data_IF_935002707335
#
_entry.id   IF_935002707335
#
_cell.length_a   1.000
_cell.length_b   1.000
_cell.length_c   1.000
_cell.angle_alpha   90.00
_cell.angle_beta   90.00
_cell.angle_gamma   90.00
#
_symmetry.space_group_name_H-M   'P 1'
#
loop_
_entity.id
_entity.type
_entity.pdbx_description
1 polymer ?
#
# COMPACT_ATOMS: atom_id res chain seq x y z
N UNK A 1 -6.61 7.52 -8.66
CA UNK A 1 -6.59 7.81 -6.80
C UNK A 1 -7.72 7.67 -6.03
N UNK A 2 -8.97 8.23 -6.76
CA UNK A 2 -9.99 7.77 -6.02
C UNK A 2 -10.68 6.21 -6.42
N UNK A 3 -10.57 5.73 -7.39
CA UNK A 3 -10.86 4.03 -7.37
C UNK A 3 -9.44 3.49 -6.98
N UNK A 4 -8.34 3.63 -6.32
CA UNK A 4 -7.27 2.79 -5.60
C UNK A 4 -7.54 2.69 -4.55
N UNK A 5 -7.93 4.04 -3.69
CA UNK A 5 -8.70 4.22 -2.36
C UNK A 5 -9.71 3.62 -2.11
N UNK A 6 -11.17 3.20 -3.26
CA UNK A 6 -12.33 2.62 -3.02
C UNK A 6 -11.77 1.15 -2.99
N UNK A 7 -11.11 1.06 -4.10
CA UNK A 7 -10.41 -0.78 -3.82
C UNK A 7 -9.57 -0.94 -2.27
N UNK A 8 -8.96 -0.34 -1.74
CA UNK A 8 -8.46 -0.46 -0.49
C UNK A 8 -8.92 -0.77 0.54
N UNK A 9 -10.22 0.33 0.63
CA UNK A 9 -10.94 -0.06 1.84
C UNK A 9 -11.72 -0.99 1.38
N UNK A 10 -12.16 -1.37 0.71
CA UNK A 10 -12.84 -2.63 0.13
C UNK A 10 -12.44 -4.24 0.47
N UNK A 11 -11.28 -4.00 0.20
CA UNK A 11 -10.16 -5.20 0.67
C UNK A 11 -9.49 -5.76 1.35
N UNK A 12 -9.33 -4.21 2.34
CA UNK A 12 -9.11 -4.46 3.79
C UNK A 12 -10.11 -5.09 4.40
N UNK A 13 -11.71 -4.74 4.16
CA UNK A 13 -12.61 -5.34 4.87
C UNK A 13 -13.02 -6.32 4.61
N UNK A 14 -12.77 -6.89 3.40
CA UNK A 14 -13.31 -8.09 2.79
C UNK A 14 -12.00 -9.17 3.76
N UNK A 15 -10.75 -9.13 3.72
CA UNK A 15 -10.04 -9.45 4.14
C UNK A 15 -9.51 -9.60 6.09
N UNK A 16 -10.60 -8.68 6.47
CA UNK A 16 -10.65 -8.37 8.19
C UNK A 16 -9.84 -8.13 8.55
N UNK A 17 -8.91 -7.18 7.80
CA UNK A 17 -7.35 -6.70 8.41
C UNK A 17 -7.16 -5.38 8.73
N UNK A 18 -8.40 -4.96 8.88
CA UNK A 18 -8.64 -3.21 9.98
C UNK A 18 -9.37 -3.65 11.22
N UNK A 19 -9.76 -5.06 11.75
CA UNK A 19 -9.76 -5.06 12.81
C UNK A 19 -8.99 -5.41 14.07
N UNK A 20 -8.93 -5.58 15.53
CA UNK A 20 -8.11 -5.79 16.33
C UNK A 20 -6.40 -5.37 16.57
N UNK A 21 -6.38 -4.16 16.24
CA UNK A 21 -4.80 -3.96 16.19
C UNK A 21 -4.28 -4.11 15.10
N UNK A 22 -5.04 -4.39 13.69
CA UNK A 22 -4.71 -4.33 12.29
C UNK A 22 -4.58 -3.19 11.70
N UNK A 23 -4.40 -3.19 10.08
CA UNK A 23 -3.31 -2.24 9.20
C UNK A 23 -4.69 -0.85 9.29
N UNK A 24 -4.25 -0.02 9.97
CA UNK A 24 -4.59 1.52 9.93
C UNK A 24 -4.34 2.15 8.51
N UNK A 25 -5.09 2.75 7.73
CA UNK A 25 -5.24 3.71 6.69
C UNK A 25 -5.27 5.02 6.74
N UNK A 26 -4.46 5.69 6.10
CA UNK A 26 -3.97 7.36 6.34
C UNK A 26 -4.45 7.52 4.93
N UNK A 27 -5.18 8.61 4.41
CA UNK A 27 -5.21 9.43 3.14
C UNK A 27 -4.79 10.33 3.10
N UNK A 28 -3.40 10.62 2.32
CA UNK A 28 -2.62 11.98 2.34
C UNK A 28 -2.32 12.81 0.79
N UNK A 29 -2.42 13.92 0.79
CA UNK A 29 -2.46 14.42 -0.84
C UNK A 29 -0.88 14.31 -1.18
N UNK A 30 -0.18 15.48 -1.01
CA UNK A 30 1.04 15.49 -1.63
C UNK A 30 2.15 15.01 -0.80
N UNK A 31 3.01 14.22 -1.17
CA UNK A 31 4.25 13.63 -0.07
C UNK A 31 5.75 13.79 -0.86
N UNK A 32 5.45 15.12 -1.90
CA UNK A 32 6.77 15.61 -2.71
C UNK A 32 7.55 14.15 -3.23
N UNK A 33 6.66 13.45 -4.05
CA UNK A 33 7.18 12.29 -4.89
C UNK A 33 5.72 12.63 -6.08
N UNK A 34 6.39 13.38 -6.87
CA UNK A 34 5.32 14.37 -8.05
C UNK A 34 5.51 12.85 -9.54
N UNK A 35 6.51 12.06 -9.56
CA UNK A 35 6.66 11.22 -10.40
C UNK A 35 6.42 9.85 -9.90
N UNK A 36 4.71 9.00 -10.32
CA UNK A 36 5.17 7.84 -10.08
C UNK A 36 3.70 7.34 -8.87
N UNK A 37 2.98 8.65 -8.74
CA UNK A 37 1.95 7.98 -8.17
C UNK A 37 0.91 7.60 -9.05
N UNK A 38 -0.24 6.69 -8.26
CA UNK A 38 -1.21 6.64 -6.99
C UNK A 38 0.37 6.10 -6.04
N UNK A 39 0.82 6.83 -4.60
CA UNK A 39 2.06 6.31 -4.07
C UNK A 39 1.13 5.67 -2.98
N UNK A 40 1.49 4.27 -1.85
CA UNK A 40 1.18 3.87 -1.36
C UNK A 40 2.58 3.70 0.00
N UNK A 41 2.51 3.73 1.14
CA UNK A 41 3.41 3.93 2.16
C UNK A 41 3.11 2.25 2.91
N UNK A 42 3.66 2.02 3.55
CA UNK A 42 3.79 0.33 4.74
C UNK A 42 4.93 1.09 5.86
N UNK A 43 3.93 1.35 6.99
CA UNK A 43 5.00 1.18 8.45
C UNK A 43 4.98 0.52 8.87
N UNK A 44 5.43 -0.70 9.95
CA UNK A 44 6.68 0.31 10.06
C UNK A 44 7.86 -0.24 9.01
N UNK A 45 7.82 -1.11 8.19
CA UNK A 45 8.33 -1.75 7.14
C UNK A 45 9.29 -0.60 6.33
N UNK A 46 8.57 1.02 6.36
CA UNK A 46 9.30 1.88 5.52
C UNK A 46 10.04 1.63 4.09
N UNK A 47 8.67 1.00 3.17
CA UNK A 47 8.44 0.60 2.16
C UNK A 47 7.51 1.62 1.13
N UNK A 48 7.72 2.21 0.13
CA UNK A 48 7.07 3.04 -0.67
C UNK A 48 7.18 2.27 -2.11
N UNK A 49 5.69 2.29 -2.27
CA UNK A 49 5.30 1.68 -3.79
C UNK A 49 4.79 2.81 -4.37
N UNK A 50 5.12 2.82 -5.30
CA UNK A 50 4.73 3.89 -6.78
C UNK A 50 3.68 3.17 -7.31
N UNK A 51 2.63 3.75 -8.85
CA UNK A 51 1.93 3.22 -9.63
C UNK A 51 0.86 2.21 -9.08
N UNK A 52 0.53 2.89 -7.55
CA UNK A 52 -0.64 1.94 -7.13
C UNK A 52 -1.99 2.08 -7.46
N UNK A 53 -2.32 0.67 -8.74
CA UNK A 53 -3.57 0.60 -9.55
C UNK A 53 -3.82 -0.32 -8.57
N UNK A 54 -5.84 -0.37 -8.25
CA UNK A 54 -6.30 -1.81 -8.27
C UNK A 54 -5.34 -3.42 -7.81
N UNK A 55 -4.81 -3.46 -8.79
CA UNK A 55 -4.45 -4.86 -9.15
C UNK A 55 -2.81 -4.93 -8.52
N UNK A 56 -2.48 -3.65 -8.31
CA UNK A 56 -0.92 -3.41 -8.11
C UNK A 56 -0.98 -3.65 -6.30
N UNK A 57 -2.62 -3.16 -5.50
CA UNK A 57 -2.34 -2.81 -4.28
C UNK A 57 -3.17 -4.29 -4.26
N UNK A 58 -3.98 -4.80 -4.46
CA UNK A 58 -3.76 -6.29 -4.50
C UNK A 58 -2.58 -6.94 -4.35
N UNK A 59 -2.20 -7.08 -4.92
CA UNK A 59 -0.67 -7.75 -5.07
C UNK A 59 0.14 -7.31 -3.26
N UNK A 60 0.32 -5.94 -3.45
CA UNK A 60 0.55 -5.28 -2.07
C UNK A 60 -0.22 -5.93 -1.01
N UNK A 61 -1.83 -5.88 -1.06
CA UNK A 61 -2.06 -6.76 0.36
C UNK A 61 -1.65 -8.07 0.52
N UNK A 62 -1.50 -8.76 -0.77
CA UNK A 62 -1.16 -10.68 -0.58
C UNK A 62 -0.53 -10.86 -0.51
N UNK A 63 0.84 -10.15 -1.05
CA UNK A 63 2.43 -10.80 -0.60
C UNK A 63 3.04 -10.25 0.17
N UNK A 64 2.39 -8.43 0.69
CA UNK A 64 3.33 -7.73 1.49
C UNK A 64 2.62 -7.80 2.74
N UNK A 65 1.40 -7.77 3.23
CA UNK A 65 0.70 -7.57 4.83
C UNK A 65 0.40 -8.99 4.79
N UNK A 66 0.03 -9.72 4.34
CA UNK A 66 -0.22 -11.09 4.42
C UNK A 66 0.67 -11.93 4.47
N UNK A 67 1.84 -11.80 3.72
CA UNK A 67 2.82 -12.85 3.63
C UNK A 67 4.16 -12.00 3.83
N UNK A 68 4.18 -11.38 4.31
CA UNK A 68 5.51 -10.75 4.24
C UNK A 68 6.63 -10.22 3.55
N UNK A 69 6.35 -10.31 1.85
CA UNK A 69 7.58 -10.70 1.10
C UNK A 69 6.91 -8.66 0.20
N UNK A 70 7.69 -8.28 -0.24
CA UNK A 70 7.57 -6.90 -0.30
C UNK A 70 7.61 -7.01 -2.44
N UNK A 71 6.62 -6.43 -2.80
CA UNK A 71 6.45 -6.15 -4.15
C UNK A 71 7.13 -5.64 -5.12
N UNK A 72 8.80 -5.71 -5.13
CA UNK A 72 10.49 -5.29 -5.41
C UNK A 72 10.30 -4.54 -6.73
N UNK A 73 9.01 -4.89 -7.56
CA UNK A 73 8.59 -4.24 -8.66
C UNK A 73 7.98 -2.85 -8.81
N UNK A 74 7.32 -2.82 -7.64
CA UNK A 74 6.35 -1.48 -7.59
C UNK A 74 7.43 -0.66 -6.69
N UNK A 75 8.19 -1.32 -5.35
CA UNK A 75 9.19 -0.71 -4.45
C UNK A 75 9.85 0.82 -5.49
N UNK A 76 9.01 2.10 -4.64
CA UNK A 76 9.98 3.03 -5.53
C UNK A 76 11.27 3.57 -4.51
N UNK A 77 11.06 3.85 -3.21
CA UNK A 77 12.09 3.19 -1.76
C UNK A 77 11.62 2.99 -1.03
N UNK A 78 12.93 1.64 -0.14
CA UNK A 78 12.73 1.38 0.85
C UNK A 78 13.89 1.99 1.81
N UNK A 79 14.06 1.46 3.31
CA UNK A 79 15.02 1.58 4.09
C UNK A 79 16.06 0.62 3.80
N UNK A 80 16.76 0.83 3.50
CA UNK A 80 17.74 -0.51 3.38
C UNK A 80 18.57 -0.27 4.87
N UNK A 81 18.55 -1.35 5.86
CA UNK A 81 19.40 -1.49 7.10
C UNK A 81 21.17 -1.28 6.64
#
# INVERSE_FOLDING_TARGET
MVESWKYLKRRLKELKLEKRGGVVRVKISCVDICRGGPILAIMPDGIWYGGCTPAVIDRILMEHLANGKPVEEYVIASKSL
#
